data_IF_148978999451
#
_entry.id   IF_148978999451
#
_cell.length_a   1.000
_cell.length_b   1.000
_cell.length_c   1.000
_cell.angle_alpha   90.00
_cell.angle_beta   90.00
_cell.angle_gamma   90.00
#
_symmetry.space_group_name_H-M   'P 1'
#
loop_
_entity.id
_entity.type
_entity.pdbx_description
1 polymer ?
#
# COMPACT_ATOMS: atom_id res chain seq x y z
N UNK A 1 3.55 -4.75 -32.93
CA UNK A 1 4.02 -5.88 -32.55
C UNK A 1 3.26 -7.42 -33.12
N UNK A 2 3.83 -8.73 -32.96
CA UNK A 2 2.97 -9.83 -33.25
C UNK A 2 2.91 -10.61 -32.48
N UNK A 3 1.84 -11.66 -32.51
CA UNK A 3 1.91 -12.66 -31.28
C UNK A 3 2.57 -13.58 -30.93
N UNK A 4 3.48 -14.29 -32.14
CA UNK A 4 4.71 -14.89 -31.61
C UNK A 4 5.84 -14.47 -33.07
N UNK A 5 7.33 -14.34 -32.40
CA UNK A 5 8.11 -13.59 -32.81
C UNK A 5 9.48 -13.65 -31.96
N UNK A 6 10.57 -13.28 -32.65
CA UNK A 6 11.09 -12.83 -31.43
C UNK A 6 11.01 -12.02 -30.48
N UNK A 7 11.52 -12.43 -29.06
CA UNK A 7 11.23 -11.13 -27.83
C UNK A 7 11.67 -9.80 -28.20
N UNK A 8 11.16 -9.18 -27.56
CA UNK A 8 11.44 -7.75 -27.44
C UNK A 8 11.08 -6.76 -26.54
N UNK A 9 11.85 -6.26 -25.71
CA UNK A 9 11.42 -4.58 -24.46
C UNK A 9 11.51 -3.78 -25.40
N UNK A 10 10.16 -2.81 -25.07
CA UNK A 10 9.51 -1.60 -25.61
C UNK A 10 10.12 -0.87 -24.30
N UNK A 11 11.23 0.29 -24.43
CA UNK A 11 10.95 1.50 -23.51
C UNK A 11 9.20 1.48 -22.81
N UNK A 12 8.30 2.05 -23.53
CA UNK A 12 7.53 1.91 -22.80
C UNK A 12 6.55 1.00 -21.20
N UNK A 13 7.44 0.02 -21.54
CA UNK A 13 6.86 -1.74 -21.21
C UNK A 13 7.55 -1.74 -20.16
N UNK A 14 8.77 -0.98 -19.88
CA UNK A 14 9.84 -0.90 -19.08
C UNK A 14 8.83 -0.19 -17.97
N UNK A 15 8.29 0.95 -18.05
CA UNK A 15 7.46 1.57 -16.72
C UNK A 15 6.47 1.17 -16.32
N UNK A 16 5.80 -0.20 -17.76
CA UNK A 16 4.33 -0.41 -17.35
C UNK A 16 4.26 -2.11 -17.08
N UNK A 17 5.18 -2.66 -16.79
CA UNK A 17 5.31 -3.86 -16.74
C UNK A 17 6.28 -4.41 -16.02
N UNK A 18 7.47 -4.23 -16.55
CA UNK A 18 9.06 -5.29 -15.96
C UNK A 18 9.42 -4.64 -14.86
N UNK A 19 8.98 -3.06 -14.68
CA UNK A 19 10.06 -2.76 -13.77
C UNK A 19 11.66 -3.28 -13.44
N UNK A 20 12.00 -3.32 -11.98
CA UNK A 20 13.54 -3.85 -12.25
C UNK A 20 13.99 -4.53 -12.86
N UNK A 21 13.50 -6.30 -13.29
CA UNK A 21 13.78 -7.03 -13.46
C UNK A 21 12.25 -7.54 -14.59
N UNK A 22 12.98 -8.80 -15.72
CA UNK A 22 11.92 -9.67 -16.60
C UNK A 22 13.05 -10.83 -16.87
N UNK A 23 12.49 -11.85 -16.11
CA UNK A 23 12.75 -13.04 -17.41
C UNK A 23 11.87 -13.48 -18.44
N UNK A 24 10.61 -12.99 -18.47
CA UNK A 24 9.81 -12.79 -20.36
C UNK A 24 9.60 -11.50 -20.84
N UNK A 25 9.34 -11.99 -21.93
CA UNK A 25 8.92 -10.98 -23.16
C UNK A 25 8.00 -11.00 -23.24
N UNK A 26 7.10 -9.65 -22.85
CA UNK A 26 5.32 -9.48 -22.93
C UNK A 26 5.40 -9.22 -24.59
N UNK A 27 6.24 -8.86 -25.37
CA UNK A 27 5.92 -8.19 -26.68
C UNK A 27 7.14 -9.22 -27.83
N UNK A 28 6.63 -9.68 -28.94
CA UNK A 28 7.42 -9.71 -29.48
C UNK A 28 7.21 -9.65 -31.21
N UNK A 29 8.40 -9.54 -31.79
CA UNK A 29 8.60 -8.42 -33.29
C UNK A 29 9.20 -9.14 -34.79
N UNK A 30 9.15 -9.36 -36.00
CA UNK A 30 9.48 -9.84 -36.99
C UNK A 30 10.37 -10.21 -36.50
N UNK A 31 11.49 -11.00 -37.35
CA UNK A 31 12.40 -11.48 -37.42
C UNK A 31 13.69 -10.91 -38.13
N UNK A 32 13.12 -10.01 -39.37
CA UNK A 32 13.52 -9.10 -39.98
C UNK A 32 13.81 -8.01 -39.42
N UNK A 33 12.76 -7.74 -38.47
CA UNK A 33 13.09 -6.10 -37.84
C UNK A 33 14.26 -6.99 -36.63
N UNK A 34 14.27 -7.56 -35.62
CA UNK A 34 14.53 -8.45 -34.53
C UNK A 34 16.41 -8.08 -35.44
N UNK A 35 16.79 -8.83 -36.77
CA UNK A 35 18.21 -8.87 -37.28
C UNK A 35 18.83 -6.89 -37.20
N UNK A 36 18.16 -6.13 -37.45
CA UNK A 36 18.51 -4.83 -37.09
C UNK A 36 18.82 -3.72 -36.06
N UNK A 37 18.25 -4.65 -34.43
CA UNK A 37 17.83 -4.07 -33.37
C UNK A 37 18.78 -4.75 -32.77
N UNK A 38 19.32 -4.15 -31.72
CA UNK A 38 20.13 -4.42 -30.54
C UNK A 38 19.75 -5.42 -29.95
N UNK A 39 20.64 -6.27 -29.22
CA UNK A 39 19.87 -7.78 -28.19
C UNK A 39 21.00 -7.53 -27.19
N UNK A 40 19.74 -7.74 -26.23
CA UNK A 40 20.77 -7.93 -24.77
C UNK A 40 20.55 -9.49 -24.08
N UNK A 41 21.52 -9.87 -23.04
CA UNK A 41 21.22 -11.17 -23.05
C UNK A 41 21.19 -11.60 -21.61
N UNK A 42 21.09 -13.09 -21.18
CA UNK A 42 21.14 -12.63 -19.87
C UNK A 42 21.78 -12.40 -18.92
N UNK A 43 21.52 -11.76 -17.56
CA UNK A 43 22.64 -10.79 -17.05
C UNK A 43 22.73 -8.97 -17.45
N UNK A 44 22.16 -8.85 -18.47
CA UNK A 44 22.39 -7.69 -18.80
C UNK A 44 21.08 -6.55 -18.45
N UNK A 45 21.55 -5.43 -18.85
CA UNK A 45 20.62 -4.27 -17.83
C UNK A 45 19.98 -3.51 -19.11
N UNK A 46 18.84 -3.64 -19.28
CA UNK A 46 18.89 -2.65 -20.42
C UNK A 46 18.07 -1.18 -19.34
N UNK A 47 18.38 -0.04 -20.46
CA UNK A 47 18.61 1.15 -19.69
C UNK A 47 17.66 2.04 -20.94
N UNK A 48 16.66 2.89 -19.94
CA UNK A 48 16.08 3.75 -20.83
C UNK A 48 16.93 5.06 -21.49
N UNK A 49 16.83 5.29 -22.91
CA UNK A 49 18.06 6.44 -23.42
C UNK A 49 16.96 7.79 -23.98
N UNK A 50 15.78 7.30 -24.16
CA UNK A 50 14.56 8.47 -24.64
C UNK A 50 13.51 8.02 -24.04
N UNK A 51 12.80 9.43 -23.71
CA UNK A 51 11.71 9.67 -23.40
C UNK A 51 10.54 11.03 -22.79
N UNK A 52 9.49 11.06 -22.55
CA UNK A 52 8.84 11.73 -22.88
C UNK A 52 9.20 12.60 -21.54
N UNK A 53 9.27 12.37 -20.41
CA UNK A 53 9.72 12.82 -18.86
C UNK A 53 11.41 12.57 -18.72
N UNK A 54 12.30 13.42 -18.08
CA UNK A 54 13.64 13.66 -17.71
C UNK A 54 13.35 12.51 -16.73
N UNK A 55 12.49 12.21 -15.86
CA UNK A 55 12.47 11.09 -14.47
C UNK A 55 12.44 9.66 -15.26
N UNK A 56 12.21 9.33 -16.13
CA UNK A 56 12.04 8.05 -16.77
C UNK A 56 13.43 7.92 -17.50
N UNK A 57 14.01 8.79 -17.90
CA UNK A 57 15.55 8.43 -18.54
C UNK A 57 16.22 7.76 -17.73
N UNK A 58 16.98 6.47 -17.90
CA UNK A 58 18.17 6.29 -17.30
C UNK A 58 17.31 4.74 -16.20
N UNK A 59 15.68 5.18 -16.23
CA UNK A 59 15.67 3.66 -16.02
C UNK A 59 16.12 2.33 -16.00
N UNK A 60 16.33 1.31 -15.24
CA UNK A 60 17.05 0.38 -15.73
C UNK A 60 16.01 -1.17 -15.62
N UNK A 61 16.30 -2.00 -16.51
CA UNK A 61 15.60 -3.39 -16.53
C UNK A 61 16.64 -4.37 -16.10
N UNK A 62 16.75 -5.51 -16.07
CA UNK A 62 17.55 -6.49 -15.48
C UNK A 62 17.18 -6.97 -16.19
N UNK A 63 17.19 -8.05 -17.14
CA UNK A 63 16.96 -9.22 -17.99
C UNK A 63 17.45 -10.55 -17.83
N UNK A 64 16.89 -10.95 -16.72
CA UNK A 64 17.07 -12.55 -16.35
C UNK A 64 16.29 -13.66 -17.24
N UNK A 65 15.90 -13.16 -18.33
CA UNK A 65 15.28 -14.50 -19.19
C UNK A 65 16.39 -15.38 -19.75
N UNK A 66 15.73 -16.97 -20.04
CA UNK A 66 16.47 -18.03 -20.71
C UNK A 66 16.85 -17.53 -22.42
N UNK A 67 16.19 -16.77 -23.16
CA UNK A 67 16.56 -16.30 -24.48
C UNK A 67 17.37 -14.91 -24.28
N UNK A 68 17.75 -14.62 -25.45
CA UNK A 68 18.27 -13.28 -25.80
C UNK A 68 17.21 -12.51 -26.00
N UNK A 69 17.06 -11.20 -25.79
CA UNK A 69 15.80 -10.24 -25.64
C UNK A 69 16.62 -9.18 -26.73
N UNK A 70 15.43 -9.00 -27.90
CA UNK A 70 15.86 -7.54 -28.64
C UNK A 70 15.21 -6.34 -27.89
N UNK A 71 15.99 -5.09 -28.26
CA UNK A 71 15.59 -3.70 -27.31
C UNK A 71 15.16 -3.21 -27.86
N UNK A 72 14.70 -2.06 -27.92
CA UNK A 72 13.87 -1.02 -28.74
C UNK A 72 15.28 0.06 -29.13
N UNK A 73 14.98 1.11 -30.06
CA UNK A 73 16.17 2.12 -30.49
C UNK A 73 16.31 2.85 -28.88
N UNK A 74 14.99 3.48 -28.72
CA UNK A 74 15.28 4.19 -27.36
C UNK A 74 15.88 3.52 -26.06
N UNK A 75 16.70 2.17 -26.19
CA UNK A 75 17.20 1.62 -25.09
C UNK A 75 18.76 1.27 -25.36
N UNK A 76 19.62 1.60 -24.53
CA UNK A 76 20.76 0.79 -24.38
C UNK A 76 20.78 -0.35 -23.18
N UNK A 77 21.88 -0.91 -23.34
CA UNK A 77 22.29 -2.16 -22.30
C UNK A 77 23.40 -2.12 -21.97
N UNK A 78 23.64 -2.04 -20.55
CA UNK A 78 24.99 -2.34 -19.55
C UNK A 78 25.11 -3.89 -19.45
N UNK A 79 26.54 -4.19 -20.04
CA UNK A 79 27.30 -5.30 -19.85
C UNK A 79 28.17 -5.47 -18.98
N UNK A 80 28.06 -6.34 -17.34
CA UNK A 80 28.97 -6.01 -16.68
C UNK A 80 28.85 -7.51 -15.53
N UNK A 81 29.91 -8.26 -14.80
CA UNK A 81 30.16 -8.63 -13.87
C UNK A 81 29.22 -8.64 -12.85
N UNK A 82 28.55 -7.49 -12.48
CA UNK A 82 27.84 -7.31 -10.92
C UNK A 82 26.67 -7.32 -11.40
N UNK A 83 25.92 -8.12 -10.16
CA UNK A 83 24.47 -8.43 -10.32
C UNK A 83 23.73 -7.19 -11.06
N UNK A 84 22.78 -8.30 -11.87
CA UNK A 84 22.14 -7.18 -12.88
C UNK A 84 21.07 -6.36 -12.06
N UNK A 85 20.33 -7.11 -11.29
CA UNK A 85 19.18 -6.39 -9.99
C UNK A 85 19.69 -5.42 -9.14
N UNK A 86 21.27 -5.29 -8.83
CA UNK A 86 21.65 -4.75 -7.94
C UNK A 86 21.64 -3.03 -8.75
N UNK A 87 22.57 -3.63 -10.59
CA UNK A 87 22.32 -1.95 -11.29
C UNK A 87 21.18 -1.49 -11.86
N UNK A 88 20.50 -2.62 -11.61
CA UNK A 88 18.60 -1.50 -11.94
C UNK A 88 17.80 -1.17 -10.81
N UNK A 89 18.19 -1.30 -9.62
CA UNK A 89 18.13 -0.91 -8.32
C UNK A 89 18.67 0.79 -8.42
N UNK A 90 20.15 0.31 -8.78
CA UNK A 90 21.16 1.82 -8.37
C UNK A 90 20.65 2.80 -9.24
N UNK A 91 20.38 2.60 -10.49
CA UNK A 91 19.61 3.38 -11.71
C UNK A 91 18.56 3.92 -11.31
N UNK A 92 17.47 3.48 -10.24
CA UNK A 92 16.55 4.22 -9.73
C UNK A 92 16.84 5.27 -8.76
N UNK A 93 17.60 5.16 -8.22
CA UNK A 93 18.58 6.36 -6.86
C UNK A 93 18.41 7.66 -7.38
N UNK A 94 18.61 8.53 -6.20
CA UNK A 94 18.66 9.90 -6.56
C UNK A 94 20.00 10.24 -7.29
N UNK A 95 20.91 9.33 -6.77
CA UNK A 95 22.36 9.39 -6.44
C UNK A 95 22.88 9.11 -8.49
N UNK A 96 22.24 8.29 -8.85
CA UNK A 96 22.58 7.73 -10.07
C UNK A 96 21.51 9.04 -10.70
N UNK A 97 20.20 9.24 -11.00
CA UNK A 97 19.48 10.04 -11.52
C UNK A 97 20.22 11.68 -11.88
N UNK A 98 21.26 11.87 -10.49
CA UNK A 98 21.90 13.47 -10.43
C UNK A 98 22.92 13.34 -11.11
N UNK A 99 23.55 12.22 -11.66
CA UNK A 99 24.82 12.20 -12.47
C UNK A 99 24.20 11.92 -14.00
N UNK A 100 23.63 11.45 -14.02
CA UNK A 100 23.25 12.14 -15.63
C UNK A 100 22.32 12.76 -16.12
N UNK A 101 21.67 13.36 -14.92
CA UNK A 101 20.27 14.58 -14.93
C UNK A 101 21.55 16.03 -15.88
N UNK A 102 22.44 15.97 -15.68
CA UNK A 102 23.59 17.02 -16.37
C UNK A 102 23.66 16.51 -18.14
N UNK A 103 23.52 15.41 -18.32
CA UNK A 103 23.86 14.55 -20.18
C UNK A 103 23.09 14.72 -20.43
N UNK A 104 21.46 14.54 -19.90
CA UNK A 104 19.98 14.91 -20.38
C UNK A 104 20.27 15.97 -21.67
N UNK A 105 19.91 15.90 -23.11
CA UNK A 105 19.45 17.02 -23.48
C UNK A 105 18.14 16.59 -23.16
N UNK A 106 17.42 17.77 -23.06
CA UNK A 106 15.78 18.20 -22.94
C UNK A 106 15.45 18.73 -24.13
N UNK A 107 14.32 18.35 -25.06
CA UNK A 107 13.56 18.96 -26.12
C UNK A 107 12.15 18.93 -25.91
N UNK A 108 11.62 18.55 -27.43
CA UNK A 108 10.16 18.15 -27.20
C UNK A 108 10.13 16.17 -26.43
N UNK A 109 11.39 15.77 -26.69
CA UNK A 109 11.74 14.06 -26.65
C UNK A 109 13.19 14.62 -25.51
N UNK A 110 12.83 13.77 -24.17
CA UNK A 110 14.52 14.13 -23.26
C UNK A 110 15.31 12.75 -23.86
N UNK A 111 16.61 13.11 -24.23
CA UNK A 111 17.33 12.14 -24.20
C UNK A 111 18.89 11.89 -23.79
N UNK A 112 19.00 10.96 -23.89
CA UNK A 112 20.98 10.84 -23.59
C UNK A 112 21.49 9.65 -24.46
N UNK A 113 23.01 10.34 -24.83
CA UNK A 113 23.89 9.36 -25.31
C UNK A 113 24.44 8.19 -24.82
N UNK A 114 25.18 7.79 -25.54
CA UNK A 114 26.20 6.89 -24.66
C UNK A 114 27.49 7.43 -23.76
N UNK A 115 27.95 8.45 -24.38
CA UNK A 115 28.81 9.25 -23.42
C UNK A 115 28.12 9.93 -22.43
N UNK A 116 26.90 10.02 -22.03
CA UNK A 116 26.14 10.50 -20.85
C UNK A 116 26.48 8.99 -19.78
N UNK A 117 25.99 7.88 -20.11
CA UNK A 117 25.94 6.81 -19.26
C UNK A 117 27.79 6.20 -19.10
N UNK A 118 28.60 6.38 -20.28
CA UNK A 118 29.89 6.39 -19.99
C UNK A 118 30.71 7.55 -18.29
N UNK A 119 29.93 8.32 -18.37
CA UNK A 119 30.62 9.30 -16.99
C UNK A 119 29.72 8.55 -15.74
N UNK A 120 29.01 7.98 -15.24
CA UNK A 120 27.76 7.61 -14.14
C UNK A 120 29.17 6.52 -13.67
N UNK A 121 29.04 7.12 -12.38
CA UNK A 121 30.33 6.07 -11.46
C UNK A 121 29.09 5.06 -10.32
N UNK A 122 29.41 4.08 -10.46
CA UNK A 122 28.59 3.05 -9.92
C UNK A 122 29.25 2.53 -8.53
N UNK A 123 29.00 2.72 -7.76
CA UNK A 123 29.71 2.03 -6.61
C UNK A 123 29.64 0.79 -6.42
N UNK A 124 30.77 -0.01 -6.54
CA UNK A 124 31.00 -1.62 -6.42
C UNK A 124 31.56 -2.54 -5.39
N UNK A 125 30.32 -2.55 -4.37
CA UNK A 125 30.36 -3.54 -3.12
C UNK A 125 31.17 -4.66 -3.56
N UNK A 126 31.29 -5.96 -2.38
CA UNK A 126 31.36 -7.27 -2.66
C UNK A 126 30.06 -7.94 -3.72
N UNK A 127 30.12 -8.82 -4.13
CA UNK A 127 29.22 -9.83 -4.90
C UNK A 127 28.43 -10.10 -3.58
N UNK A 128 28.85 -10.35 -2.72
CA UNK A 128 28.21 -11.00 -1.50
C UNK A 128 26.87 -9.50 -0.80
N UNK A 129 27.39 -8.55 -0.59
CA UNK A 129 27.02 -7.56 -0.13
C UNK A 129 25.69 -6.85 -1.57
N UNK A 130 26.34 -6.85 -2.31
CA UNK A 130 25.79 -6.90 -3.84
C UNK A 130 23.84 -7.83 -4.03
N UNK A 131 24.66 -8.91 -3.47
CA UNK A 131 23.49 -10.26 -3.26
C UNK A 131 22.53 -9.48 -1.90
N UNK A 132 23.01 -9.23 -0.74
CA UNK A 132 22.47 -8.96 0.37
C UNK A 132 21.65 -7.88 0.14
N UNK A 133 21.97 -6.65 -0.65
CA UNK A 133 21.18 -5.65 -0.37
C UNK A 133 19.86 -5.62 -2.07
N UNK A 134 20.10 -6.76 -2.72
CA UNK A 134 18.86 -6.99 -3.96
C UNK A 134 17.89 -8.05 -3.03
N UNK A 135 18.33 -9.02 -2.14
CA UNK A 135 17.76 -9.62 -1.44
C UNK A 135 16.70 -8.96 -0.67
N UNK A 136 17.32 -7.74 0.20
CA UNK A 136 16.12 -6.90 0.90
C UNK A 136 15.31 -6.22 0.08
N UNK A 137 15.72 -5.17 -0.75
CA UNK A 137 15.22 -4.56 -2.03
C UNK A 137 14.10 -5.46 -2.53
N UNK A 138 14.01 -6.40 -3.02
CA UNK A 138 12.98 -7.40 -3.66
C UNK A 138 11.89 -7.99 -2.61
N UNK A 139 12.18 -8.50 -1.56
CA UNK A 139 11.52 -8.37 0.11
C UNK A 139 10.35 -7.15 -0.06
N UNK A 140 10.75 -5.80 -0.20
CA UNK A 140 10.20 -4.78 -0.43
C UNK A 140 9.30 -4.87 -1.14
N UNK A 141 9.95 -4.83 -2.99
CA UNK A 141 9.49 -4.51 -4.13
C UNK A 141 8.17 -5.81 -4.20
N UNK A 142 8.26 -6.65 -3.38
CA UNK A 142 7.40 -7.98 -3.41
C UNK A 142 6.62 -7.70 -2.92
N UNK A 143 6.64 -7.51 -1.81
CA UNK A 143 5.32 -7.07 -0.73
C UNK A 143 4.81 -5.62 -1.73
N UNK A 144 5.16 -4.35 -2.02
CA UNK A 144 4.53 -3.52 -2.51
C UNK A 144 3.93 -3.42 -3.87
N UNK A 145 4.87 -4.02 -5.03
CA UNK A 145 4.54 -4.23 -6.11
C UNK A 145 3.61 -5.55 -6.77
N UNK A 146 3.86 -6.99 -6.19
CA UNK A 146 2.87 -8.03 -6.03
C UNK A 146 1.35 -8.17 -5.92
N UNK A 147 1.27 -8.34 -7.66
CA UNK A 147 -0.53 -8.43 -7.89
C UNK A 147 -0.45 -10.17 -7.26
N UNK A 148 0.51 -10.89 -6.99
CA UNK A 148 0.77 -12.72 -6.31
C UNK A 148 0.40 -12.54 -4.75
N UNK A 149 1.11 -11.52 -4.34
CA UNK A 149 1.42 -11.65 -3.02
C UNK A 149 1.72 -10.18 -2.02
N UNK A 150 1.40 -8.88 -2.65
CA UNK A 150 1.93 -8.18 -2.56
C UNK A 150 0.08 -7.44 -2.27
N UNK A 151 0.25 -5.67 -1.38
CA UNK A 151 -0.81 -5.33 -0.88
C UNK A 151 -2.01 -4.65 -2.68
N UNK A 152 -1.35 -5.01 -3.83
CA UNK A 152 -2.55 -4.64 -4.91
C UNK A 152 -3.57 -6.01 -4.60
N UNK A 153 -3.13 -6.79 -4.28
CA UNK A 153 -3.76 -8.51 -4.11
C UNK A 153 -4.80 -8.19 -3.13
N UNK A 154 -4.41 -8.14 -1.88
CA UNK A 154 -5.58 -7.47 -0.37
C UNK A 154 -5.61 -6.91 -0.64
N UNK A 155 -5.81 -5.37 -1.22
CA UNK A 155 -6.90 -4.42 -1.96
C UNK A 155 -7.85 -4.83 -2.59
N UNK A 156 -7.49 -5.75 -3.92
CA UNK A 156 -8.64 -6.24 -4.45
C UNK A 156 -9.10 -7.28 -3.46
N UNK A 157 -8.84 -8.17 -3.26
CA UNK A 157 -9.71 -9.01 -2.17
C UNK A 157 -10.61 -8.68 -1.31
N UNK A 158 -10.16 -7.68 -0.19
CA UNK A 158 -11.25 -6.58 0.28
C UNK A 158 -12.54 -6.22 -0.63
N UNK A 159 -11.71 -5.65 -1.73
CA UNK A 159 -12.68 -4.94 -2.90
C UNK A 159 -13.38 -5.66 -3.22
N UNK A 160 -13.21 -6.81 -3.16
CA UNK A 160 -13.99 -8.10 -3.41
C UNK A 160 -15.19 -8.66 -2.87
N UNK A 161 -14.67 -8.61 -1.31
CA UNK A 161 -15.09 -9.12 0.10
C UNK A 161 -16.26 -8.07 0.25
N UNK A 162 -16.05 -6.39 0.02
CA UNK A 162 -16.90 -5.32 0.67
C UNK A 162 -18.01 -5.72 -0.35
N UNK A 163 -18.18 -5.71 -2.05
CA UNK A 163 -18.63 -6.05 -2.80
C UNK A 163 -19.82 -7.26 -2.37
N UNK A 164 -19.30 -8.27 -2.17
CA UNK A 164 -20.12 -9.36 -2.00
C UNK A 164 -20.97 -9.09 -0.22
N UNK A 165 -20.28 -8.27 0.67
CA UNK A 165 -20.97 -7.73 1.94
C UNK A 165 -21.87 -7.19 1.36
N UNK A 166 -21.71 -5.92 0.88
CA UNK A 166 -22.32 -4.82 0.78
C UNK A 166 -23.43 -5.41 -0.41
N UNK A 167 -23.43 -6.60 -1.33
CA UNK A 167 -25.02 -7.29 -2.30
C UNK A 167 -25.24 -8.02 -1.12
N UNK A 168 -24.81 -8.68 0.02
CA UNK A 168 -25.72 -9.55 0.65
C UNK A 168 -26.41 -8.60 1.42
N UNK A 169 -25.97 -7.27 2.18
CA UNK A 169 -26.53 -6.29 3.08
C UNK A 169 -27.97 -6.23 2.05
N UNK A 170 -27.84 -5.81 0.53
CA UNK A 170 -28.90 -5.05 0.39
C UNK A 170 -29.69 -6.29 -0.61
N UNK A 171 -29.68 -7.58 -0.84
CA UNK A 171 -30.36 -8.22 -1.28
C UNK A 171 -30.96 -8.96 -0.20
N UNK A 172 -32.36 -8.82 -0.15
CA UNK A 172 -33.84 -8.74 0.41
C UNK A 172 -34.24 -10.43 -0.09
N UNK A 173 -34.56 -11.62 0.83
CA UNK A 173 -34.80 -12.39 -0.27
C UNK A 173 -36.25 -12.68 -0.37
N UNK A 174 -36.77 -13.05 -1.07
CA UNK A 174 -38.52 -12.82 -1.88
C UNK A 174 -38.61 -13.73 -0.75
N UNK A 175 -40.07 -13.47 -0.12
CA UNK A 175 -40.80 -14.01 0.68
C UNK A 175 -40.91 -15.82 0.47
N UNK A 176 -41.38 -15.81 -0.89
CA UNK A 176 -41.71 -17.27 -1.59
C UNK A 176 -40.88 -18.31 -2.18
N UNK A 177 -39.10 -17.60 -1.76
CA UNK A 177 -38.44 -19.23 -1.66
C UNK A 177 -37.40 -19.19 -0.59
N UNK A 178 -38.36 -19.29 0.38
CA UNK A 178 -37.76 -19.58 1.50
C UNK A 178 -38.54 -20.68 2.20
N UNK A 179 -39.42 -21.33 1.13
CA UNK A 179 -40.17 -22.60 1.70
C UNK A 179 -40.30 -23.85 0.69
N UNK A 180 -38.78 -23.53 0.11
CA UNK A 180 -38.85 -24.93 -0.71
C UNK A 180 -37.35 -25.15 -0.45
N UNK A 181 -36.43 -25.36 0.55
CA UNK A 181 -35.57 -25.90 0.89
C UNK A 181 -35.81 -27.23 1.24
N UNK A 182 -35.69 -28.89 1.08
CA UNK A 182 -36.20 -29.83 1.79
C UNK A 182 -35.24 -30.40 2.79
N UNK A 183 -36.07 -30.36 3.72
CA UNK A 183 -35.05 -30.93 5.53
C UNK A 183 -34.45 -32.16 4.94
N UNK A 184 -32.97 -32.21 5.14
CA UNK A 184 -32.42 -33.24 4.67
C UNK A 184 -32.16 -34.23 6.50
N UNK A 185 -32.18 -34.96 6.41
CA UNK A 185 -32.54 -35.25 7.76
C UNK A 185 -30.82 -36.20 8.44
N UNK A 186 -30.99 -36.09 9.71
CA UNK A 186 -29.79 -36.44 10.83
C UNK A 186 -28.79 -37.42 10.03
N UNK A 187 -27.63 -37.24 10.19
CA UNK A 187 -26.74 -38.97 10.71
C UNK A 187 -24.98 -38.41 10.83
N UNK A 188 -24.57 -38.75 12.29
CA UNK A 188 -23.45 -39.45 12.29
C UNK A 188 -21.70 -38.60 12.66
N UNK A 189 -21.49 -38.53 13.19
CA UNK A 189 -20.24 -38.94 13.93
C UNK A 189 -19.43 -39.29 12.71
N UNK A 190 -17.62 -38.58 12.75
CA UNK A 190 -16.76 -39.27 12.25
C UNK A 190 -15.85 -38.76 10.97
N UNK A 191 -14.65 -38.24 10.82
CA UNK A 191 -13.76 -38.60 10.35
C UNK A 191 -12.54 -37.36 10.58
N UNK A 192 -11.20 -37.67 11.22
CA UNK A 192 -10.16 -37.11 11.05
C UNK A 192 -9.66 -36.34 9.94
N UNK A 193 -8.67 -35.01 9.75
CA UNK A 193 -7.68 -35.40 9.16
C UNK A 193 -6.77 -34.12 9.28
N UNK A 194 -5.79 -34.39 10.06
CA UNK A 194 -4.57 -33.41 10.20
C UNK A 194 -4.22 -32.17 9.48
N UNK A 195 -4.28 -31.04 9.82
CA UNK A 195 -3.03 -29.91 9.23
C UNK A 195 -2.22 -29.43 10.44
N UNK A 196 -1.23 -29.95 10.84
CA UNK A 196 -0.20 -28.48 11.66
C UNK A 196 -0.07 -27.73 10.41
N UNK A 197 -0.63 -26.80 11.11
CA UNK A 197 0.23 -25.38 10.38
C UNK A 197 1.47 -24.54 10.94
N UNK A 198 2.37 -24.35 10.15
CA UNK A 198 3.95 -23.57 10.73
C UNK A 198 3.27 -22.10 11.03
N UNK A 199 3.61 -21.12 11.58
CA UNK A 199 3.27 -19.54 11.31
C UNK A 199 4.29 -19.02 10.17
N UNK A 200 3.28 -18.10 9.22
CA UNK A 200 3.77 -17.29 8.24
C UNK A 200 4.78 -16.23 8.66
N UNK A 201 4.30 -15.11 9.42
CA UNK A 201 5.36 -14.20 9.85
C UNK A 201 4.49 -14.26 11.50
N UNK A 202 5.55 -13.85 12.64
CA UNK A 202 5.50 -13.48 13.96
C UNK A 202 6.16 -12.69 14.32
N UNK A 203 5.20 -11.11 14.25
CA UNK A 203 5.57 -10.03 14.95
C UNK A 203 4.73 -9.27 16.10
N UNK A 204 5.01 -8.54 16.24
CA UNK A 204 4.24 -8.13 17.92
C UNK A 204 3.12 -7.54 17.97
N UNK A 205 2.88 -6.92 16.96
CA UNK A 205 2.03 -5.72 16.38
C UNK A 205 1.04 -5.39 15.12
N UNK A 206 0.66 -6.37 14.58
CA UNK A 206 -0.30 -6.67 13.69
C UNK A 206 -2.03 -6.59 14.12
N UNK A 207 -2.90 -5.72 13.61
CA UNK A 207 -4.25 -5.79 13.57
C UNK A 207 -5.25 -6.66 12.83
N UNK A 208 -4.07 -6.96 11.70
CA UNK A 208 -4.48 -8.67 10.86
C UNK A 208 -4.53 -9.47 11.33
N UNK A 209 -5.99 -10.02 11.68
CA UNK A 209 -5.48 -11.55 12.33
C UNK A 209 -5.52 -12.45 11.37
N UNK A 210 -4.28 -13.03 11.37
CA UNK A 210 -3.53 -14.19 10.66
C UNK A 210 -4.90 -15.54 10.96
N UNK A 211 -5.47 -15.88 11.60
CA UNK A 211 -6.36 -16.80 11.96
C UNK A 211 -7.95 -15.93 12.60
N UNK A 212 -8.99 -16.04 11.91
CA UNK A 212 -10.13 -15.92 13.05
C UNK A 212 -11.13 -16.80 13.06
N UNK A 213 -11.17 -17.17 14.43
CA UNK A 213 -12.35 -18.39 14.69
C UNK A 213 -13.56 -17.81 14.83
N UNK A 214 -14.61 -17.90 13.05
CA UNK A 214 -15.84 -17.82 13.55
C UNK A 214 -16.81 -17.34 14.59
N UNK A 215 -16.74 -17.01 15.47
CA UNK A 215 -18.03 -16.88 16.42
C UNK A 215 -19.28 -17.03 15.47
N UNK A 216 -19.86 -18.46 15.77
CA UNK A 216 -21.28 -18.28 15.21
C UNK A 216 -21.85 -18.21 16.60
N UNK A 217 -22.66 -17.30 16.88
CA UNK A 217 -24.06 -17.21 17.81
C UNK A 217 -25.20 -17.41 17.25
N UNK A 218 -25.92 -18.36 17.24
CA UNK A 218 -27.14 -18.72 16.22
C UNK A 218 -27.89 -17.82 16.54
N UNK A 219 -28.92 -17.64 15.46
CA UNK A 219 -29.97 -17.15 15.37
C UNK A 219 -30.89 -16.95 13.49
N UNK A 220 -31.11 -17.53 13.08
CA UNK A 220 -31.78 -17.94 12.07
C UNK A 220 -32.74 -17.35 11.41
N UNK A 221 -33.02 -16.36 11.90
CA UNK A 221 -34.32 -15.19 12.14
C UNK A 221 -33.75 -13.75 11.86
N UNK A 222 -34.39 -13.36 11.11
CA UNK A 222 -34.33 -11.62 10.81
C UNK A 222 -34.15 -11.10 11.83
N UNK A 223 -33.54 -10.33 12.19
CA UNK A 223 -32.86 -9.56 13.12
C UNK A 223 -33.46 -8.16 12.91
N UNK A 224 -34.23 -7.48 13.95
CA UNK A 224 -34.05 -6.06 13.28
C UNK A 224 -33.12 -5.18 13.54
N UNK A 225 -32.85 -3.93 12.82
CA UNK A 225 -31.82 -2.75 13.33
C UNK A 225 -31.68 -2.66 14.66
N UNK A 226 -32.91 -2.30 15.58
CA UNK A 226 -32.84 -2.81 17.05
C UNK A 226 -31.75 -3.49 17.65
N UNK A 227 -32.20 -4.72 17.22
CA UNK A 227 -31.88 -6.48 17.57
C UNK A 227 -29.88 -6.09 17.51
N UNK A 228 -29.86 -5.45 15.64
CA UNK A 228 -28.41 -5.83 15.89
C UNK A 228 -27.89 -4.87 16.47
N UNK A 229 -28.09 -3.11 16.73
CA UNK A 229 -27.90 -2.18 17.36
C UNK A 229 -27.05 -2.70 18.69
N UNK A 230 -28.08 -3.69 19.37
CA UNK A 230 -27.64 -4.03 20.76
C UNK A 230 -26.79 -4.84 21.03
N UNK A 231 -26.72 -6.14 19.83
CA UNK A 231 -25.86 -7.03 19.71
C UNK A 231 -24.38 -6.36 19.66
N UNK A 232 -24.17 -5.12 18.61
CA UNK A 232 -23.08 -4.19 18.61
C UNK A 232 -22.55 -3.68 19.73
N UNK A 233 -23.39 -3.10 20.06
CA UNK A 233 -23.03 -2.05 21.58
C UNK A 233 -22.73 -3.39 22.54
N UNK A 234 -23.28 -4.43 22.75
CA UNK A 234 -22.66 -5.64 23.80
C UNK A 234 -21.43 -6.33 23.30
N UNK A 235 -21.11 -6.22 21.77
CA UNK A 235 -20.03 -6.60 21.46
C UNK A 235 -18.69 -5.33 21.75
N UNK A 236 -18.89 -4.56 21.80
CA UNK A 236 -18.20 -3.26 21.83
C UNK A 236 -17.45 -3.10 23.13
N UNK A 237 -18.86 -3.47 24.16
CA UNK A 237 -18.31 -3.30 25.59
C UNK A 237 -18.17 -4.63 26.21
N UNK A 238 -17.91 -6.08 25.35
CA UNK A 238 -17.19 -7.29 25.74
C UNK A 238 -15.82 -6.69 25.36
N UNK A 239 -15.77 -5.68 24.48
CA UNK A 239 -14.03 -5.54 24.04
C UNK A 239 -13.60 -4.31 24.64
N UNK A 240 -14.03 -4.04 26.06
CA UNK A 240 -13.45 -2.93 26.70
C UNK A 240 -14.13 -1.65 26.49
N UNK A 241 -14.88 -1.25 25.20
CA UNK A 241 -15.74 -0.03 24.95
C UNK A 241 -16.60 0.63 25.97
N UNK A 242 -16.19 1.90 26.26
CA UNK A 242 -17.26 2.18 27.62
C UNK A 242 -18.35 3.09 26.63
N UNK A 243 -19.39 2.61 26.82
CA UNK A 243 -21.40 3.03 26.54
C UNK A 243 -21.74 4.74 27.49
N UNK A 244 -21.42 5.30 26.62
CA UNK A 244 -21.94 6.91 27.40
C UNK A 244 -23.11 7.24 26.78
N UNK A 245 -23.92 7.71 26.78
CA UNK A 245 -25.28 8.56 26.45
C UNK A 245 -25.14 10.07 26.50
N UNK A 246 -24.91 10.38 25.33
CA UNK A 246 -24.96 11.79 25.13
C UNK A 246 -25.47 12.99 23.91
N UNK A 247 -26.83 12.69 24.38
CA UNK A 247 -28.45 12.98 23.33
C UNK A 247 -28.11 14.78 22.51
N UNK A 248 -26.78 15.30 23.03
CA UNK A 248 -26.74 16.68 22.70
C UNK A 248 -25.26 17.56 22.83
N UNK A 249 -25.16 17.91 21.86
CA UNK A 249 -23.60 18.39 21.61
C UNK A 249 -23.11 19.21 22.63
N UNK A 250 -23.93 19.85 23.41
CA UNK A 250 -23.29 20.40 24.94
C UNK A 250 -22.62 19.34 25.46
N UNK A 251 -23.61 17.89 25.97
CA UNK A 251 -22.95 16.94 26.65
C UNK A 251 -21.62 16.58 25.59
N UNK A 252 -21.71 16.31 24.05
CA UNK A 252 -20.66 15.76 23.58
C UNK A 252 -19.52 16.60 24.09
N UNK A 253 -18.98 18.11 24.43
CA UNK A 253 -18.49 18.66 24.61
C UNK A 253 -17.89 18.58 26.21
N UNK A 254 -18.65 18.18 26.93
CA UNK A 254 -18.45 17.97 28.41
C UNK A 254 -17.41 17.09 28.42
N UNK A 255 -18.09 15.91 27.65
CA UNK A 255 -17.23 14.61 27.50
C UNK A 255 -15.89 14.86 27.46
N UNK A 256 -15.50 15.25 25.95
CA UNK A 256 -14.76 15.79 25.19
C UNK A 256 -13.31 16.12 26.27
N UNK A 257 -14.46 17.35 26.76
CA UNK A 257 -13.42 18.11 28.19
C UNK A 257 -12.14 17.31 29.17
N UNK A 258 -13.38 16.39 29.53
CA UNK A 258 -13.33 15.69 30.94
C UNK A 258 -11.94 14.64 29.81
N UNK A 259 -12.14 13.77 28.61
CA UNK A 259 -11.32 13.20 28.32
C UNK A 259 -9.98 13.65 28.18
N UNK A 260 -10.07 15.16 27.02
CA UNK A 260 -8.74 15.58 27.47
C UNK A 260 -7.64 15.85 28.67
N UNK A 261 -8.62 16.74 29.34
CA UNK A 261 -8.21 16.99 30.50
C UNK A 261 -7.58 15.98 31.14
N UNK A 262 -7.88 14.66 31.12
CA UNK A 262 -7.63 13.50 31.68
C UNK A 262 -6.18 12.43 30.86
N UNK A 263 -6.18 12.52 29.61
CA UNK A 263 -5.08 12.71 28.66
C UNK A 263 -4.20 13.44 28.61
N UNK A 264 -4.28 14.61 28.84
CA UNK A 264 -2.86 15.90 28.86
C UNK A 264 -2.49 15.88 30.06
N UNK A 265 -3.24 15.56 31.68
CA UNK A 265 -2.94 16.06 32.76
C UNK A 265 -3.36 17.75 32.76
N UNK A 266 -4.13 17.78 32.57
CA UNK A 266 -4.55 19.70 33.11
C UNK A 266 -5.70 19.87 33.40
N UNK A 267 -6.20 20.95 33.68
CA UNK A 267 -7.59 21.28 33.81
C UNK A 267 -7.88 23.30 33.51
N UNK A 268 -8.75 22.66 32.55
CA UNK A 268 -9.71 24.19 31.73
C UNK A 268 -10.19 25.00 32.85
N UNK A 269 -10.09 26.43 33.18
CA UNK A 269 -10.86 26.73 33.44
C UNK A 269 -12.64 27.00 32.21
N UNK A 270 -13.83 27.47 32.43
CA UNK A 270 -14.94 27.65 31.63
C UNK A 270 -14.75 28.52 30.48
N UNK A 271 -13.92 29.77 30.66
CA UNK A 271 -13.38 30.74 30.05
C UNK A 271 -11.87 30.23 28.77
N UNK A 272 -11.08 28.95 29.22
CA UNK A 272 -10.52 28.52 28.77
C UNK A 272 -10.55 27.47 27.72
N UNK A 273 -11.64 26.87 27.95
CA UNK A 273 -12.42 25.63 27.43
C UNK A 273 -13.21 26.15 26.55
N UNK A 274 -13.53 27.63 26.57
CA UNK A 274 -14.60 28.15 25.17
C UNK A 274 -13.71 28.67 24.42
N UNK A 275 -12.91 28.89 24.80
CA UNK A 275 -11.20 29.54 23.98
C UNK A 275 -10.79 28.71 23.09
N UNK A 276 -10.43 27.62 23.95
CA UNK A 276 -10.33 26.36 23.29
C UNK A 276 -11.17 25.73 21.94
N UNK A 277 -12.31 25.35 22.31
CA UNK A 277 -13.33 25.00 21.51
C UNK A 277 -13.50 26.13 20.37
N UNK A 278 -13.51 27.32 20.19
CA UNK A 278 -14.26 28.15 19.30
C UNK A 278 -12.82 28.57 18.64
N UNK A 279 -11.20 28.44 19.09
CA UNK A 279 -10.15 29.01 18.05
C UNK A 279 -9.50 27.28 17.61
N UNK A 280 -9.76 26.02 18.00
CA UNK A 280 -9.08 24.72 17.69
C UNK A 280 -10.00 23.80 17.49
N UNK A 281 -11.11 23.40 18.15
CA UNK A 281 -11.70 22.14 18.44
C UNK A 281 -12.68 22.00 17.01
N UNK A 282 -13.66 23.19 17.17
CA UNK A 282 -14.86 23.53 16.83
C UNK A 282 -15.20 24.85 16.30
N UNK A 283 -13.80 25.31 15.76
CA UNK A 283 -14.26 26.62 14.63
C UNK A 283 -14.86 26.74 14.14
N UNK A 284 -16.13 27.49 14.11
CA UNK A 284 -17.45 27.51 12.95
C UNK A 284 -16.93 27.73 11.30
N UNK A 285 -16.06 28.30 11.37
CA UNK A 285 -15.03 27.97 9.84
C UNK A 285 -14.79 26.81 9.07
N UNK A 286 -14.37 25.83 10.38
CA UNK A 286 -13.61 24.28 9.87
C UNK A 286 -14.41 23.57 8.83
N UNK A 287 -14.17 23.26 8.21
CA UNK A 287 -14.54 21.93 7.05
C UNK A 287 -14.09 20.57 7.45
N UNK A 288 -14.86 19.57 6.83
CA UNK A 288 -14.44 18.25 6.71
C UNK A 288 -12.91 17.96 6.74
N UNK A 289 -12.10 18.73 6.08
CA UNK A 289 -10.91 18.53 5.69
C UNK A 289 -10.54 19.03 6.65
N UNK A 290 -10.59 20.37 7.16
CA UNK A 290 -9.53 21.07 8.44
C UNK A 290 -9.62 19.97 9.84
N UNK A 291 -10.32 19.55 9.52
CA UNK A 291 -11.22 17.98 11.07
C UNK A 291 -10.32 17.24 10.81
N UNK A 292 -10.30 16.64 9.55
CA UNK A 292 -9.55 15.65 9.34
C UNK A 292 -8.00 15.76 9.44
N UNK A 293 -7.71 17.52 8.63
CA UNK A 293 -5.64 17.64 9.04
C UNK A 293 -5.64 17.60 10.62
N UNK A 294 -6.59 18.30 11.61
CA UNK A 294 -5.84 18.11 12.49
C UNK A 294 -6.10 16.83 13.53
N UNK A 295 -6.60 15.90 13.17
CA UNK A 295 -6.44 14.43 13.26
C UNK A 295 -5.09 13.41 13.39
N UNK A 296 -4.90 13.69 11.69
CA UNK A 296 -3.48 13.52 10.85
C UNK A 296 -2.05 14.06 11.17
N UNK A 297 -2.88 15.66 11.29
CA UNK A 297 -1.11 16.44 10.92
C UNK A 297 -1.36 17.52 12.70
N UNK A 298 -2.21 18.06 12.47
CA UNK A 298 -2.34 19.04 13.38
C UNK A 298 -2.79 18.81 14.92
N UNK A 299 -2.64 17.57 15.20
CA UNK A 299 -3.19 17.23 16.55
C UNK A 299 -2.66 17.44 18.26
N UNK A 300 -2.18 18.62 17.71
CA UNK A 300 -1.57 18.93 19.22
C UNK A 300 -1.60 20.35 18.88
N UNK A 301 -2.45 21.39 20.27
CA UNK A 301 -2.68 22.71 20.31
C UNK A 301 -1.57 23.39 21.21
N UNK A 302 -0.98 24.16 20.37
CA UNK A 302 -0.31 25.30 21.73
C UNK A 302 -0.80 25.92 22.21
N UNK A 303 -1.39 25.43 23.55
CA UNK A 303 -2.19 26.58 24.16
C UNK A 303 -1.69 27.25 25.33
N UNK A 304 -2.47 28.67 25.64
CA UNK A 304 -1.36 29.66 26.72
C UNK A 304 -2.93 29.58 27.25
N UNK A 305 -2.48 29.22 29.11
CA UNK A 305 -3.58 28.88 30.18
C UNK A 305 -3.95 30.55 30.12
N UNK A 306 -4.78 31.04 31.42
CA UNK A 306 -4.58 32.11 31.74
C UNK A 306 -3.74 32.58 32.54
N UNK A 307 -3.40 31.86 33.75
CA UNK A 307 -1.73 31.91 34.09
C UNK A 307 -0.74 32.44 33.67
N UNK A 308 -0.80 32.62 31.79
CA UNK A 308 0.28 32.54 31.37
C UNK A 308 1.36 31.30 31.14
N UNK A 309 0.91 29.62 31.31
CA UNK A 309 1.94 29.24 31.43
C UNK A 309 1.22 28.27 29.42
N UNK A 310 2.42 27.90 28.68
CA UNK A 310 2.40 27.34 27.42
C UNK A 310 2.30 25.83 27.65
N UNK A 311 1.46 25.15 27.38
CA UNK A 311 1.05 24.06 27.21
C UNK A 311 0.52 23.11 26.14
N UNK A 312 1.21 22.50 25.42
CA UNK A 312 0.61 21.41 24.29
C UNK A 312 -0.30 20.50 24.77
N UNK A 313 -1.35 20.69 24.20
CA UNK A 313 -2.93 20.10 24.45
C UNK A 313 -3.16 19.11 23.05
N UNK A 314 -2.50 17.86 23.69
CA UNK A 314 -2.68 16.30 22.54
C UNK A 314 -4.63 15.86 22.19
N UNK A 315 -4.64 15.84 21.42
CA UNK A 315 -6.38 15.52 20.70
C UNK A 315 -6.28 13.95 20.99
N UNK A 316 -4.47 13.08 20.27
CA UNK A 316 -4.96 11.45 20.45
C UNK A 316 -3.49 11.41 21.11
N UNK A 317 -2.85 10.24 21.55
CA UNK A 317 -1.38 10.02 21.89
C UNK A 317 -1.17 9.23 20.82
N UNK A 318 -0.13 9.57 19.73
CA UNK A 318 0.03 8.66 18.74
C UNK A 318 1.46 7.95 19.59
N UNK A 319 2.18 7.97 20.42
CA UNK A 319 3.46 7.50 20.77
C UNK A 319 3.32 6.18 21.70
N UNK A 320 1.95 5.71 22.50
CA UNK A 320 1.86 5.01 23.07
C UNK A 320 0.13 3.91 22.61
N UNK A 321 0.43 4.32 21.13
CA UNK A 321 -0.92 3.15 20.24
C UNK A 321 -0.37 1.93 19.77
#
# INVERSE_FOLDING_TARGET
MIPEGVPCIHYGEMYTHYNVWADKAKSYISPELASKLRKANFGDVVLVSAGETIEDIGRGTAWLGGEDVVIHDACFFYKSSLNPKYVAYFSRTEIFRNQIKKSISSGKISAINAKGFEKVIIPIPSLEEQTRIVTILDDFDTLTCSITEGLPREIALRQQQYEYYRDLLFSFPKPDEAALLPVLPHWHTGCAMTQQTHPIAETNHYIVLDKYTRAWEGGDSYQSESDLERELIQDLRNQGYEFVSLPTQQAMLVNVRTQLQALNGVVFNDGEWRRFCERYLDSPSDSSLDKTRKIHIDYICDFTFDNGQLENIYLIDKKSL
#
